data_IF_932912341214
#
_entry.id   IF_932912341214
#
_cell.length_a   1.000
_cell.length_b   1.000
_cell.length_c   1.000
_cell.angle_alpha   90.00
_cell.angle_beta   90.00
_cell.angle_gamma   90.00
#
_symmetry.space_group_name_H-M   'P 1'
#
loop_
_entity.id
_entity.type
_entity.pdbx_description
1 polymer ?
#
# COMPACT_ATOMS: atom_id res chain seq x y z
N UNK A 1 15.00 -12.69 3.09
CA UNK A 1 13.98 -11.00 2.98
C UNK A 1 14.36 -10.08 2.21
N UNK A 2 15.70 -10.43 1.07
CA UNK A 2 16.21 -9.76 0.37
C UNK A 2 15.59 -9.99 -1.26
N UNK A 3 15.60 -11.46 -1.51
CA UNK A 3 15.41 -11.78 -2.97
C UNK A 3 14.17 -11.64 -3.40
N UNK A 4 12.83 -11.52 -2.73
CA UNK A 4 11.66 -11.66 -3.02
C UNK A 4 10.85 -10.77 -2.12
N UNK A 5 11.21 -9.85 -1.56
CA UNK A 5 10.68 -9.01 -1.02
C UNK A 5 10.95 -7.01 -1.61
N UNK A 6 10.18 -6.62 -1.78
CA UNK A 6 10.35 -5.30 -2.74
C UNK A 6 9.89 -4.13 -1.36
N UNK A 7 11.00 -3.06 -1.70
CA UNK A 7 10.85 -1.64 -0.13
C UNK A 7 10.98 -0.55 -1.78
N UNK A 8 10.35 0.54 -1.18
CA UNK A 8 10.17 1.71 -1.72
C UNK A 8 10.49 2.79 -0.54
N UNK A 9 11.43 4.13 -1.07
CA UNK A 9 11.64 5.06 -0.40
C UNK A 9 10.50 6.33 -0.87
N UNK A 10 9.63 6.54 0.08
CA UNK A 10 9.24 7.96 0.13
C UNK A 10 10.01 9.16 0.68
N UNK A 11 10.18 10.23 -0.28
CA UNK A 11 10.50 11.03 0.16
C UNK A 11 12.31 11.19 0.96
N UNK A 12 12.62 10.71 0.21
CA UNK A 12 14.67 10.78 0.09
C UNK A 12 14.76 12.32 0.58
N UNK A 13 14.65 13.10 0.76
CA UNK A 13 15.37 14.11 0.68
C UNK A 13 14.31 15.22 1.61
N UNK A 14 13.23 14.86 2.31
CA UNK A 14 11.90 15.70 2.64
C UNK A 14 12.00 15.29 4.23
N UNK A 15 11.79 15.63 5.46
CA UNK A 15 11.85 15.29 6.44
C UNK A 15 10.61 16.14 6.90
N UNK A 16 9.52 16.24 7.33
CA UNK A 16 8.57 17.27 7.61
C UNK A 16 9.01 17.70 8.81
N UNK A 17 9.54 16.87 9.95
CA UNK A 17 10.03 16.98 11.40
C UNK A 17 10.49 15.59 11.29
N UNK A 18 11.42 16.49 12.56
CA UNK A 18 12.76 15.31 12.80
C UNK A 18 12.30 14.15 14.05
N UNK A 19 10.80 14.13 14.59
CA UNK A 19 9.96 13.81 15.27
C UNK A 19 9.87 12.26 14.60
N UNK A 20 10.08 11.26 14.84
CA UNK A 20 9.64 10.16 14.46
C UNK A 20 8.62 9.34 14.59
N UNK A 21 7.86 9.66 15.72
CA UNK A 21 6.81 9.37 16.17
C UNK A 21 5.68 10.14 15.16
N UNK A 22 5.74 11.26 15.34
CA UNK A 22 4.68 12.45 14.61
C UNK A 22 4.37 12.13 13.20
N UNK A 23 6.08 11.81 12.40
CA UNK A 23 5.99 10.59 10.94
C UNK A 23 5.09 9.23 10.84
N UNK A 24 5.57 8.76 11.95
CA UNK A 24 5.14 6.94 11.93
C UNK A 24 3.37 7.54 12.27
N UNK A 25 2.69 8.21 13.45
CA UNK A 25 1.47 8.76 13.95
C UNK A 25 0.65 9.10 12.29
N UNK A 26 0.95 9.90 11.09
CA UNK A 26 0.75 10.81 10.11
C UNK A 26 0.40 9.43 8.77
N UNK A 27 1.56 8.77 8.67
CA UNK A 27 1.90 7.58 7.92
C UNK A 27 0.31 6.08 8.20
N UNK A 28 0.61 6.02 9.73
CA UNK A 28 -0.63 4.91 10.20
C UNK A 28 -1.95 5.47 10.03
N UNK A 29 -1.90 7.28 10.17
CA UNK A 29 -3.55 7.63 10.25
C UNK A 29 -3.88 7.47 8.70
N UNK A 30 -2.91 7.43 7.70
CA UNK A 30 -3.29 7.69 6.01
C UNK A 30 -3.34 6.20 5.64
N UNK A 31 -2.86 5.66 6.31
CA UNK A 31 -2.87 4.02 5.47
C UNK A 31 -4.21 3.68 6.06
N UNK A 32 -4.78 4.11 7.39
CA UNK A 32 -6.24 3.63 7.64
C UNK A 32 -7.90 4.24 6.99
N UNK A 33 -7.49 5.38 6.59
CA UNK A 33 -8.07 6.32 5.99
C UNK A 33 -7.91 5.57 4.24
N UNK A 34 -6.48 5.53 3.63
CA UNK A 34 -6.52 4.49 2.27
C UNK A 34 -7.97 2.85 2.92
N UNK A 35 -7.17 2.57 3.82
CA UNK A 35 -7.75 0.89 4.09
C UNK A 35 -9.50 1.35 4.17
N UNK A 36 -10.17 2.03 4.64
CA UNK A 36 -11.34 2.64 4.84
C UNK A 36 -12.23 3.09 3.51
N UNK A 37 -11.24 3.33 2.77
CA UNK A 37 -11.76 3.73 0.71
C UNK A 37 -11.99 2.83 0.13
N UNK A 38 -10.99 1.85 0.70
CA UNK A 38 -10.77 0.59 -0.25
C UNK A 38 -12.21 -0.43 0.13
N UNK A 39 -12.03 -0.63 1.32
CA UNK A 39 -12.96 -1.53 2.21
C UNK A 39 -14.62 -0.88 1.42
N UNK A 40 -14.76 0.35 1.12
CA UNK A 40 -15.57 1.41 0.82
C UNK A 40 -16.04 1.43 -0.72
N UNK A 41 -15.10 0.60 -1.55
CA UNK A 41 -15.22 0.75 -2.82
C UNK A 41 -15.22 2.21 -3.25
N UNK A 42 -14.51 3.08 -2.29
CA UNK A 42 -15.05 4.48 -2.71
C UNK A 42 -13.75 5.01 -3.57
N UNK A 43 -12.19 4.06 -4.06
CA UNK A 43 -10.67 4.55 -5.07
C UNK A 43 -11.34 4.09 -5.85
N UNK A 44 -10.89 4.83 -6.71
CA UNK A 44 -11.38 5.16 -8.69
C UNK A 44 -10.30 4.18 -9.00
N UNK A 45 -10.77 3.14 -9.68
CA UNK A 45 -9.78 2.39 -10.68
C UNK A 45 -8.83 2.67 -11.08
N UNK A 46 -7.62 1.95 -11.60
CA UNK A 46 -6.44 2.99 -11.86
C UNK A 46 -6.47 2.08 -13.81
N UNK A 47 -7.04 3.33 -14.76
CA UNK A 47 -7.10 3.34 -16.00
C UNK A 47 -5.68 4.00 -16.56
N UNK A 48 -6.04 3.05 -17.78
CA UNK A 48 -4.58 3.17 -18.85
C UNK A 48 -4.94 3.90 -20.08
N UNK A 49 -4.40 4.29 -20.54
CA UNK A 49 -4.11 5.03 -21.86
C UNK A 49 -5.30 6.57 -22.05
N UNK A 50 -4.48 7.17 -21.27
CA UNK A 50 -5.53 8.53 -20.54
C UNK A 50 -7.19 8.16 -20.45
N UNK A 51 -7.53 7.49 -19.54
CA UNK A 51 -8.36 7.14 -19.07
C UNK A 51 -9.64 6.01 -19.37
N UNK A 52 -9.20 5.49 -20.90
CA UNK A 52 -9.74 4.74 -21.23
C UNK A 52 -9.70 3.12 -21.09
N UNK A 53 -8.89 2.41 -20.22
CA UNK A 53 -8.73 0.99 -20.26
C UNK A 53 -8.89 0.97 -18.86
N UNK A 54 -9.82 -0.01 -17.95
CA UNK A 54 -9.35 -0.15 -16.77
C UNK A 54 -8.60 -1.58 -16.09
N UNK A 55 -7.50 -1.30 -15.22
CA UNK A 55 -6.82 -2.28 -14.34
C UNK A 55 -7.56 -2.62 -13.56
N UNK A 56 -7.57 -4.28 -13.25
CA UNK A 56 -7.78 -5.46 -12.54
C UNK A 56 -7.14 -5.14 -11.68
N UNK A 57 -8.33 -4.93 -10.65
CA UNK A 57 -7.87 -4.81 -9.09
C UNK A 57 -8.03 -5.65 -7.81
N UNK A 58 -7.78 -6.42 -8.21
CA UNK A 58 -7.94 -7.68 -7.35
C UNK A 58 -6.75 -8.21 -6.57
N UNK A 59 -5.73 -7.49 -6.74
CA UNK A 59 -4.62 -7.92 -5.77
C UNK A 59 -4.92 -6.58 -4.48
N UNK A 60 -5.89 -5.81 -4.73
CA UNK A 60 -6.04 -4.55 -3.64
C UNK A 60 -6.58 -5.29 -2.44
N UNK A 61 -6.86 -6.55 -2.46
CA UNK A 61 -7.66 -7.39 -1.68
C UNK A 61 -6.59 -8.22 -0.35
N UNK A 62 -5.33 -7.96 -1.16
CA UNK A 62 -4.19 -8.63 -0.36
C UNK A 62 -3.39 -7.84 0.17
N UNK A 63 -3.44 -6.69 0.24
CA UNK A 63 -2.98 -5.36 0.94
C UNK A 63 -3.04 -5.02 2.29
N UNK A 64 -4.16 -5.27 2.98
CA UNK A 64 -4.91 -5.57 4.49
C UNK A 64 -4.60 -6.80 5.23
N UNK A 65 -4.43 -7.57 5.97
CA UNK A 65 -5.03 -8.53 7.09
C UNK A 65 -4.26 -9.76 6.15
N UNK A 66 -3.33 -9.81 5.33
CA UNK A 66 -2.60 -10.67 4.70
C UNK A 66 -1.31 -10.85 4.86
N UNK A 67 -0.60 -12.36 5.49
CA UNK A 67 0.44 -12.51 5.51
C UNK A 67 0.62 -13.98 4.54
N UNK A 68 2.11 -14.30 3.94
CA UNK A 68 2.56 -15.78 3.89
C UNK A 68 2.59 -16.31 4.84
N UNK A 69 2.13 -17.61 4.91
CA UNK A 69 2.37 -19.12 5.73
C UNK A 69 3.46 -19.80 4.93
N UNK A 70 4.44 -20.06 5.60
CA UNK A 70 5.76 -20.99 5.11
C UNK A 70 4.88 -22.53 5.36
N UNK A 71 5.08 -22.79 4.14
CA UNK A 71 4.94 -24.54 3.93
C UNK A 71 6.21 -25.29 3.30
N UNK A 72 6.00 -26.57 3.54
CA UNK A 72 7.13 -27.56 2.89
C UNK A 72 6.64 -27.91 1.36
N UNK A 73 7.14 -28.50 0.87
CA UNK A 73 6.99 -28.83 -0.77
C UNK A 73 6.73 -30.05 -0.42
N UNK A 74 5.77 -30.72 -0.87
CA UNK A 74 5.65 -32.16 -0.56
C UNK A 74 5.86 -32.72 -2.30
#
# INVERSE_FOLDING_TARGET
>A
MVNSNYFAMDFLYLSPTTIQAARAGNIIHAILLYRKKLDRQEIKPILLMGSTVPLCSAQWERMFNTSRIPGEES
#
